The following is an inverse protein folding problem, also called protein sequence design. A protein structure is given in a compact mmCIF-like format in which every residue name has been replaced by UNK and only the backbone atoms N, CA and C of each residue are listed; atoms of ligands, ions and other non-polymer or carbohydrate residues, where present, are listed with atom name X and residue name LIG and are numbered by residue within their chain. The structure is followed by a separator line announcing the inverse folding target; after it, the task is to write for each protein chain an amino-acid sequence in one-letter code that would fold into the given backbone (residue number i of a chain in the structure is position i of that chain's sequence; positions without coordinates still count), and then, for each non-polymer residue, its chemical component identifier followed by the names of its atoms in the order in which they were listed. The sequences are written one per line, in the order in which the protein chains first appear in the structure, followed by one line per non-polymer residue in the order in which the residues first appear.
data_IF_555481275505
#
_entry.id   IF_555481275505
#
_cell.length_a   1.000
_cell.length_b   1.000
_cell.length_c   1.000
_cell.angle_alpha   90.00
_cell.angle_beta   90.00
_cell.angle_gamma   90.00
#
_symmetry.space_group_name_H-M   'P 1'
#
loop_
_entity.id
_entity.type
_entity.pdbx_description
1 polymer ?
#
# COMPACT_ATOMS: atom_id res chain seq x y z
N UNK A 1 1.99 12.98 -1.54
CA UNK A 1 3.13 13.60 -2.40
C UNK A 1 4.16 11.95 -2.73
N UNK A 2 3.45 10.71 -2.53
CA UNK A 2 4.10 9.82 -2.85
C UNK A 2 3.64 8.84 -3.58
N UNK A 3 2.29 8.72 -3.85
CA UNK A 3 1.82 8.63 -4.90
C UNK A 3 2.22 8.84 -6.31
N UNK A 4 2.74 9.96 -6.51
CA UNK A 4 3.37 10.62 -7.33
C UNK A 4 4.55 10.08 -7.94
N UNK A 5 5.46 9.63 -6.73
CA UNK A 5 7.01 9.09 -6.86
C UNK A 5 6.97 7.76 -7.12
N UNK A 6 6.00 7.19 -6.75
CA UNK A 6 5.79 5.40 -7.17
C UNK A 6 5.39 5.44 -8.53
N UNK A 7 4.61 5.93 -9.11
CA UNK A 7 4.16 6.34 -10.56
C UNK A 7 5.59 6.89 -11.29
N UNK A 8 6.12 7.82 -10.62
CA UNK A 8 7.19 7.49 -11.30
C UNK A 8 8.70 6.58 -11.93
N UNK A 9 8.88 6.21 -10.03
CA UNK A 9 9.69 4.70 -10.13
C UNK A 9 9.04 3.93 -11.35
N UNK A 10 7.95 3.12 -11.69
CA UNK A 10 7.51 2.25 -12.31
C UNK A 10 7.63 3.11 -14.16
N UNK A 11 7.41 4.45 -14.05
CA UNK A 11 7.16 5.09 -15.59
C UNK A 11 9.12 5.19 -16.27
N UNK A 12 9.75 4.93 -15.51
CA UNK A 12 11.15 5.21 -16.08
C UNK A 12 12.05 3.78 -16.03
N UNK A 13 11.47 3.04 -15.57
CA UNK A 13 12.21 1.92 -16.19
C UNK A 13 11.26 0.75 -16.70
N UNK A 14 9.89 0.61 -17.12
CA UNK A 14 9.30 -0.17 -18.01
C UNK A 14 7.98 0.61 -18.48
N UNK A 15 7.99 1.27 -19.86
CA UNK A 15 6.89 1.96 -20.25
C UNK A 15 5.23 1.01 -20.57
N UNK A 16 5.84 -0.39 -20.73
CA UNK A 16 4.89 -1.27 -21.08
C UNK A 16 4.32 -1.76 -20.00
N UNK A 17 4.91 -1.82 -18.88
CA UNK A 17 4.08 -2.88 -17.56
C UNK A 17 3.50 -1.56 -16.40
N UNK A 18 3.37 -0.51 -17.18
CA UNK A 18 2.64 0.67 -15.85
C UNK A 18 1.39 0.44 -15.57
N UNK A 19 0.60 0.16 -17.19
CA UNK A 19 -0.86 -0.41 -17.16
C UNK A 19 -1.45 -1.75 -16.55
N UNK A 20 -0.23 -3.11 -16.06
CA UNK A 20 -0.91 -3.79 -15.96
C UNK A 20 -0.07 -3.84 -14.42
N UNK A 21 0.10 -2.85 -13.73
CA UNK A 21 0.82 -2.86 -12.29
C UNK A 21 0.17 -1.25 -11.87
N UNK A 22 -0.53 -0.36 -11.97
CA UNK A 22 -0.91 0.82 -11.57
C UNK A 22 -1.33 0.15 -10.46
N UNK A 23 -2.18 -0.72 -10.37
CA UNK A 23 -3.89 -1.31 -9.46
C UNK A 23 -2.46 -1.73 -8.18
N UNK A 24 -1.69 -2.79 -8.37
CA UNK A 24 -0.71 -3.15 -7.40
C UNK A 24 0.04 -1.83 -6.58
N UNK A 25 0.17 -0.65 -7.01
CA UNK A 25 0.47 0.46 -6.42
C UNK A 25 -0.50 0.95 -5.63
N UNK A 26 -1.30 0.90 -6.08
CA UNK A 26 -2.59 1.88 -5.20
C UNK A 26 -3.25 1.04 -3.93
N UNK A 27 -2.88 -0.99 -3.74
CA UNK A 27 -2.71 -1.53 -3.09
C UNK A 27 -1.81 -1.26 -2.06
N UNK A 28 -0.72 -1.14 -2.45
CA UNK A 28 0.67 -0.40 -1.78
C UNK A 28 0.25 1.25 -0.62
N UNK A 29 -0.16 1.64 -1.66
CA UNK A 29 -0.38 3.14 -1.08
C UNK A 29 -1.98 3.11 0.05
N UNK A 30 -2.74 1.70 -0.06
CA UNK A 30 -3.76 1.65 1.03
C UNK A 30 -3.20 0.15 2.54
N UNK A 31 -2.13 -0.10 2.00
CA UNK A 31 -1.19 -1.36 2.99
C UNK A 31 -0.85 0.19 4.40
N UNK A 32 0.04 1.34 3.64
CA UNK A 32 0.67 2.26 4.23
C UNK A 32 -0.49 2.74 4.96
N UNK A 33 -1.07 2.94 4.12
CA UNK A 33 -2.75 4.12 5.07
C UNK A 33 -3.18 2.84 6.08
N UNK A 34 -3.53 1.73 6.21
CA UNK A 34 -4.18 1.06 7.40
C UNK A 34 -2.56 1.41 8.70
N UNK A 35 -1.51 1.14 7.85
CA UNK A 35 -0.79 1.59 9.14
C UNK A 35 -0.46 2.95 10.13
N UNK A 36 -0.69 3.62 9.25
CA UNK A 36 -1.36 4.95 9.22
C UNK A 36 -2.21 4.90 10.51
N UNK A 37 -3.57 4.51 10.44
CA UNK A 37 -4.30 4.57 11.00
C UNK A 37 -4.61 4.19 12.08
N UNK A 38 -3.54 2.83 12.45
CA UNK A 38 -3.17 1.97 13.24
C UNK A 38 -2.58 2.64 14.41
N UNK A 39 -1.02 3.65 13.83
CA UNK A 39 -0.21 4.32 14.44
C UNK A 39 -1.09 5.36 15.09
N UNK A 40 -2.22 6.40 14.63
CA UNK A 40 -2.96 7.17 14.47
C UNK A 40 -4.16 7.04 15.89
N UNK A 41 -4.37 5.80 15.78
CA UNK A 41 -6.04 5.47 16.56
C UNK A 41 -5.60 4.44 17.53
N UNK A 42 -4.37 3.98 17.32
CA UNK A 42 -4.08 2.71 18.18
C UNK A 42 -4.77 1.49 17.49
N UNK A 43 -5.47 1.38 16.43
CA UNK A 43 -6.43 0.18 16.38
C UNK A 43 -6.97 0.84 14.68
N UNK A 44 -7.12 -0.78 13.79
CA UNK A 44 -7.50 -0.71 12.58
C UNK A 44 -8.84 -0.38 12.36
N UNK A 45 -9.98 0.59 11.83
CA UNK A 45 -10.72 0.29 11.96
C UNK A 45 -11.35 -1.19 10.57
N UNK A 46 -12.51 -1.70 11.13
CA UNK A 46 -12.96 -2.62 10.59
C UNK A 46 -13.53 -2.49 9.15
N UNK A 47 -13.82 -1.61 8.77
CA UNK A 47 -14.37 -1.27 7.40
C UNK A 47 -12.88 -0.54 6.60
N UNK A 48 -11.71 -0.52 7.11
CA UNK A 48 -10.20 -0.20 6.27
C UNK A 48 -10.16 -1.99 5.77
N UNK A 49 -10.30 -2.99 7.05
CA UNK A 49 -10.14 -4.11 7.16
C UNK A 49 -10.93 -4.83 6.15
N UNK A 50 -12.40 -4.29 5.83
CA UNK A 50 -12.80 -4.99 4.67
C UNK A 50 -12.46 -4.36 3.15
N UNK A 51 -12.75 -3.20 3.12
CA UNK A 51 -11.98 -2.49 1.78
C UNK A 51 -10.27 -3.01 1.66
N UNK A 52 -9.34 -3.17 2.69
CA UNK A 52 -8.35 -3.92 1.95
C UNK A 52 -8.75 -5.31 1.69
N UNK A 53 -9.56 -6.34 2.01
CA UNK A 53 -9.95 -7.61 1.38
C UNK A 53 -10.53 -7.56 0.72
N UNK A 54 -11.46 -6.69 0.17
CA UNK A 54 -12.11 -6.50 -1.06
C UNK A 54 -11.17 -5.88 -2.10
N UNK A 55 -10.61 -5.17 -2.15
CA UNK A 55 -9.35 -4.76 -3.08
C UNK A 55 -8.49 -5.53 -3.22
N UNK A 56 -7.63 -6.02 -2.32
CA UNK A 56 -6.64 -7.43 -2.49
C UNK A 56 -7.94 -8.63 -3.42
N UNK A 57 -8.64 -8.96 -2.89
CA UNK A 57 -9.74 -10.03 -3.07
C UNK A 57 -10.35 -9.57 -4.63
N UNK A 58 -11.16 -8.55 -4.72
CA UNK A 58 -11.63 -8.03 -5.77
C UNK A 58 -11.11 -8.30 -7.16
N UNK A 59 -9.83 -9.05 -7.30
CA UNK A 59 -9.24 -9.45 -8.71
C UNK A 59 -9.06 -10.81 -8.89
N UNK A 60 -11.17 -11.41 -8.65
CA UNK A 60 -11.12 -12.45 -9.19
C UNK A 60 -11.96 -12.30 -10.83
N UNK A 61 -11.94 -11.23 -10.84
CA UNK A 61 -12.38 -10.46 -12.17
C UNK A 61 -11.41 -10.77 -13.61
N UNK A 62 -11.82 -11.11 -14.62
CA UNK A 62 -10.99 -11.54 -16.04
C UNK A 62 -10.31 -10.19 -16.10
N UNK A 63 -8.57 -10.62 -16.38
CA UNK A 63 -7.70 -9.35 -16.32
C UNK A 63 -6.96 -9.20 -15.12
N UNK A 64 -7.61 -9.10 -13.70
CA UNK A 64 -7.02 -8.55 -12.78
C UNK A 64 -5.97 -9.97 -12.25
N UNK A 65 -4.75 -8.88 -11.95
CA UNK A 65 -3.20 -9.82 -11.59
C UNK A 65 -3.53 -9.63 -9.82
N UNK A 66 -4.02 -10.44 -9.05
CA UNK A 66 -4.44 -11.01 -7.75
C UNK A 66 -3.06 -10.90 -6.60
N UNK A 67 -2.04 -11.63 -7.26
CA UNK A 67 -0.35 -11.35 -7.29
C UNK A 67 -0.24 -9.94 -6.86
N UNK A 68 -0.30 -9.43 -7.96
CA UNK A 68 0.37 -8.18 -8.02
C UNK A 68 -0.54 -7.42 -6.82
N UNK A 69 -2.02 -7.63 -6.51
CA UNK A 69 -2.68 -6.58 -5.65
C UNK A 69 -1.79 -6.96 -4.04
N UNK A 70 -1.95 -8.42 -4.08
CA UNK A 70 -1.39 -8.85 -2.70
C UNK A 70 -0.30 -8.33 -2.26
N UNK A 71 0.80 -8.38 -3.51
CA UNK A 71 2.48 -8.26 -3.06
C UNK A 71 2.74 -6.98 -3.08
N UNK A 72 1.43 -6.13 -3.80
CA UNK A 72 1.81 -4.50 -3.59
C UNK A 72 1.07 -4.20 -2.18
N UNK A 73 -0.04 -4.47 -1.83
CA UNK A 73 -0.51 -4.75 -0.17
C UNK A 73 0.45 -4.59 0.40
N UNK A 74 0.79 -5.97 0.49
CA UNK A 74 1.87 -6.48 1.77
C UNK A 74 3.40 -5.65 1.54
N UNK A 75 3.98 -5.22 0.16
CA UNK A 75 4.73 -4.19 0.36
C UNK A 75 4.85 -2.97 1.01
N UNK A 76 3.46 -2.38 0.89
CA UNK A 76 2.60 -1.24 1.56
C UNK A 76 2.85 -1.21 3.09
N UNK A 77 2.12 -2.47 3.54
CA UNK A 77 2.36 -2.62 4.99
C UNK A 77 3.67 -2.68 5.34
N UNK A 78 4.68 -3.14 4.60
CA UNK A 78 5.76 -3.57 5.42
C UNK A 78 6.56 -2.25 5.15
N UNK A 79 6.40 -1.09 4.04
CA UNK A 79 7.43 0.13 4.04
C UNK A 79 6.21 1.08 5.38
N UNK A 80 5.43 1.06 5.29
CA UNK A 80 4.30 1.74 6.73
C UNK A 80 5.09 1.59 7.45
N UNK A 81 5.00 -0.04 8.03
CA UNK A 81 5.47 -0.10 9.20
C UNK A 81 6.83 0.45 9.75
N UNK A 82 7.77 0.07 8.80
CA UNK A 82 9.44 0.79 8.73
C UNK A 82 9.39 1.89 8.84
N UNK A 83 8.99 2.79 7.65
CA UNK A 83 8.78 4.46 8.12
C UNK A 83 7.99 5.04 9.24
N UNK A 84 7.05 4.52 9.66
CA UNK A 84 6.04 5.07 10.98
C UNK A 84 6.58 4.26 12.27
N UNK A 85 7.02 3.05 12.36
CA UNK A 85 8.12 2.94 13.47
C UNK A 85 8.77 3.55 14.02
N UNK A 86 10.26 4.03 12.74
CA UNK A 86 11.09 4.75 13.00
C UNK A 86 10.30 6.34 13.43
N UNK A 87 9.13 7.15 13.43
CA UNK A 87 9.11 8.36 13.34
C UNK A 87 8.79 8.24 14.93
N UNK A 88 7.96 7.22 15.59
CA UNK A 88 7.54 7.46 16.91
C UNK A 88 8.51 7.20 17.90
N UNK A 89 9.50 6.29 17.63
CA UNK A 89 11.05 6.69 17.73
C UNK A 89 11.81 7.65 17.82
N UNK A 90 11.76 8.55 17.23
CA UNK A 90 11.92 9.73 16.68
C UNK A 90 11.65 10.86 17.55
N UNK A 91 10.65 10.67 18.16
CA UNK A 91 9.66 11.50 18.72
C UNK A 91 9.61 11.28 20.51
N UNK A 92 9.89 9.78 20.72
CA UNK A 92 9.86 9.04 22.65
C UNK A 92 11.86 10.06 23.15
N UNK A 93 12.58 9.79 21.36
CA UNK A 93 14.03 10.40 21.87
C UNK A 93 13.98 11.82 22.51
N UNK A 94 13.33 12.40 22.55
CA UNK A 94 13.05 14.17 22.28
C UNK A 94 12.37 14.60 23.63
#
# INVERSE_FOLDING_TARGET
TSGVMGSLGSALLNPSAVSVGASGGILGLLGVAIVLEKARFGSVSPTSIVVALLAVGGGFLEGVDVVAHASGFVVGLLMGWLFLSSSEYAYEAR
#
